data_IF_474836829243
#
_entry.id   IF_474836829243
#
_cell.length_a   1.000
_cell.length_b   1.000
_cell.length_c   1.000
_cell.angle_alpha   90.00
_cell.angle_beta   90.00
_cell.angle_gamma   90.00
#
_symmetry.space_group_name_H-M   'P 1'
#
loop_
_entity.id
_entity.type
_entity.pdbx_description
1 polymer ?
#
# COMPACT_ATOMS: atom_id res chain seq x y z
N UNK A 1 -7.66 -7.54 9.94
CA UNK A 1 -7.43 -7.70 8.60
C UNK A 1 -8.12 -8.63 7.87
N UNK A 2 -8.40 -7.68 6.22
CA UNK A 2 -9.63 -8.01 5.57
C UNK A 2 -9.10 -9.26 4.84
N UNK A 3 -9.23 -10.25 3.84
CA UNK A 3 -8.96 -10.53 2.62
C UNK A 3 -8.25 -9.91 1.69
N UNK A 4 -8.85 -8.90 1.55
CA UNK A 4 -8.45 -7.92 0.30
C UNK A 4 -6.87 -7.29 0.87
N UNK A 5 -7.27 -6.99 1.85
CA UNK A 5 -6.26 -6.51 2.66
C UNK A 5 -4.92 -7.51 2.40
N UNK A 6 -4.87 -9.04 3.03
CA UNK A 6 -4.10 -9.75 3.19
C UNK A 6 -3.28 -9.73 1.70
N UNK A 7 -4.40 -9.85 0.40
CA UNK A 7 -4.06 -9.77 -0.81
C UNK A 7 -2.90 -8.61 -1.29
N UNK A 8 -3.48 -7.39 -1.15
CA UNK A 8 -2.67 -6.54 -0.99
C UNK A 8 -1.51 -6.15 -0.74
N UNK A 9 -1.26 -6.69 0.51
CA UNK A 9 0.17 -6.61 1.28
C UNK A 9 0.74 -7.59 0.68
N UNK A 10 0.50 -8.93 0.17
CA UNK A 10 0.82 -10.04 -0.44
C UNK A 10 1.54 -9.57 -1.86
N UNK A 11 1.04 -9.09 -2.78
CA UNK A 11 1.65 -8.23 -3.69
C UNK A 11 2.61 -7.17 -3.25
N UNK A 12 2.21 -6.36 -2.43
CA UNK A 12 3.40 -5.88 -1.98
C UNK A 12 5.00 -6.23 -1.85
N UNK A 13 4.64 -7.85 -1.02
CA UNK A 13 5.82 -7.68 -0.52
C UNK A 13 6.27 -8.75 -1.72
N UNK A 14 5.27 -9.43 -2.89
CA UNK A 14 5.95 -9.82 -3.73
C UNK A 14 6.17 -9.21 -4.96
N UNK A 15 6.20 -7.80 -4.76
CA UNK A 15 6.65 -6.81 -6.23
C UNK A 15 5.89 -7.49 -7.34
N UNK A 16 4.37 -7.46 -6.98
CA UNK A 16 3.72 -8.12 -8.28
C UNK A 16 2.42 -6.68 -8.39
N UNK A 17 2.16 -6.29 -9.46
CA UNK A 17 1.04 -5.88 -9.77
C UNK A 17 -0.54 -6.78 -9.79
N UNK A 18 -0.77 -5.73 -8.39
CA UNK A 18 -2.19 -6.67 -8.21
C UNK A 18 -3.69 -5.99 -8.53
N UNK A 19 -4.68 -5.91 -8.69
CA UNK A 19 -6.11 -5.40 -8.54
C UNK A 19 -7.29 -6.41 -8.16
N UNK A 20 -8.44 -5.66 -7.25
CA UNK A 20 -9.07 -6.56 -6.54
C UNK A 20 -10.16 -5.21 -6.18
N UNK A 21 -11.14 -4.94 -6.73
CA UNK A 21 -12.38 -4.40 -6.53
C UNK A 21 -12.13 -2.98 -6.25
N UNK A 22 -12.12 -1.89 -5.37
CA UNK A 22 -11.77 -0.47 -5.54
C UNK A 22 -9.94 -0.43 -5.01
N UNK A 23 -9.36 -1.32 -4.88
CA UNK A 23 -7.96 -1.68 -4.11
C UNK A 23 -7.21 -1.88 -5.59
N UNK A 24 -6.18 -1.41 -5.71
CA UNK A 24 -4.88 -1.14 -6.44
C UNK A 24 -3.63 -1.39 -6.38
N UNK A 25 -2.38 -2.07 -6.40
CA UNK A 25 -1.32 -2.10 -6.09
C UNK A 25 -0.53 -1.72 -7.86
N UNK A 26 0.13 -1.11 -7.85
CA UNK A 26 1.28 -0.99 -8.90
C UNK A 26 2.16 -1.19 -8.30
N UNK A 27 3.42 -1.97 -8.70
CA UNK A 27 4.81 -1.99 -8.83
C UNK A 27 5.23 -1.75 -10.00
N UNK A 28 6.30 -0.87 -9.64
CA UNK A 28 7.07 -0.02 -10.31
C UNK A 28 9.06 -0.60 -10.44
N UNK A 29 9.61 -0.91 -11.10
CA UNK A 29 10.51 -1.28 -11.05
C UNK A 29 11.61 -0.70 -11.96
N UNK A 30 12.27 0.28 -11.64
CA UNK A 30 13.49 0.75 -12.58
C UNK A 30 14.82 0.35 -12.28
N UNK A 31 15.28 0.01 -13.23
CA UNK A 31 17.01 -0.03 -13.52
C UNK A 31 17.73 0.72 -12.53
N UNK A 32 17.47 1.97 -12.48
CA UNK A 32 17.76 2.64 -11.39
C UNK A 32 17.87 3.30 -10.58
N UNK A 33 16.24 3.08 -9.87
CA UNK A 33 15.80 3.16 -8.85
C UNK A 33 15.41 2.15 -8.13
N UNK A 34 15.30 2.17 -6.55
CA UNK A 34 14.83 0.83 -5.95
C UNK A 34 13.39 0.78 -6.25
N UNK A 35 12.97 -0.62 -6.17
CA UNK A 35 11.45 -1.32 -6.26
C UNK A 35 10.52 -0.33 -5.50
N UNK A 36 9.12 0.02 -6.00
CA UNK A 36 8.51 1.21 -5.04
C UNK A 36 6.99 0.52 -5.69
N UNK A 37 6.08 0.43 -4.47
CA UNK A 37 4.85 -0.27 -4.82
C UNK A 37 3.97 1.12 -4.11
N UNK A 38 3.41 1.08 -5.55
CA UNK A 38 2.33 2.28 -5.48
C UNK A 38 0.76 1.83 -4.93
N UNK A 39 0.10 1.96 -4.03
CA UNK A 39 -1.35 1.44 -3.73
C UNK A 39 -2.24 2.75 -3.89
N UNK A 40 -3.15 2.31 -4.33
CA UNK A 40 -4.44 3.03 -5.37
C UNK A 40 -5.77 2.63 -5.05
N UNK A 41 -6.50 3.55 -4.18
CA UNK A 41 -8.16 3.29 -3.85
C UNK A 41 -8.81 4.09 -4.48
N UNK A 42 -10.29 3.44 -4.96
CA UNK A 42 -10.59 4.12 -5.79
C UNK A 42 -9.89 5.35 -7.00
N UNK A 43 -8.72 4.36 -7.82
CA UNK A 43 -7.91 5.73 -8.34
C UNK A 43 -7.26 6.43 -7.80
N UNK A 44 -7.22 6.91 -6.90
CA UNK A 44 -6.71 7.57 -5.84
C UNK A 44 -5.61 7.00 -5.25
N UNK A 45 -3.81 7.56 -5.37
CA UNK A 45 -2.93 7.59 -4.22
C UNK A 45 -3.26 6.85 -3.22
N UNK A 46 -2.89 6.09 -2.12
CA UNK A 46 -2.99 6.36 -0.56
C UNK A 46 -1.91 6.03 -0.03
N UNK A 47 -0.57 5.20 -0.87
CA UNK A 47 0.53 5.20 0.05
C UNK A 47 1.69 4.56 -0.94
N UNK A 48 2.81 5.36 -1.13
CA UNK A 48 3.99 4.41 -1.73
C UNK A 48 5.17 3.53 -0.41
N UNK A 49 5.47 2.82 -1.05
CA UNK A 49 6.13 1.59 0.18
C UNK A 49 7.47 1.27 -0.99
N UNK A 50 8.33 1.77 -0.21
CA UNK A 50 9.55 1.09 -1.04
C UNK A 50 10.15 0.52 0.18
N UNK A 51 12.10 0.12 0.01
CA UNK A 51 12.59 -0.75 1.28
C UNK A 51 12.76 -0.50 2.18
N UNK A 52 12.92 0.81 1.96
CA UNK A 52 13.25 1.64 3.66
C UNK A 52 12.17 2.77 4.17
N UNK A 53 11.16 2.61 3.48
CA UNK A 53 10.08 3.90 3.51
C UNK A 53 8.82 3.67 3.47
N UNK A 54 7.55 4.23 4.18
CA UNK A 54 6.33 3.79 3.63
C UNK A 54 5.93 5.62 3.82
N UNK A 55 5.08 6.09 2.82
CA UNK A 55 4.68 7.44 2.54
C UNK A 55 2.88 6.54 2.77
N UNK A 56 2.54 7.73 3.19
CA UNK A 56 0.95 7.68 3.62
C UNK A 56 0.58 8.83 2.59
N UNK A 57 -0.57 9.09 1.72
CA UNK A 57 -1.30 9.89 1.11
C UNK A 57 -2.80 9.69 2.15
N UNK A 58 -3.92 11.18 1.93
CA UNK A 58 -5.00 11.10 2.21
C UNK A 58 -5.71 10.52 1.33
N UNK A 59 -5.33 10.82 -0.12
CA UNK A 59 -6.14 10.20 -0.97
C UNK A 59 -7.57 10.93 -1.61
N UNK A 60 -7.81 12.20 -0.71
CA UNK A 60 -8.38 13.32 -0.59
C UNK A 60 -10.13 12.42 -0.10
N UNK A 61 -10.50 11.55 0.64
CA UNK A 61 -11.72 10.83 0.86
C UNK A 61 -10.96 10.04 2.32
N UNK A 62 -11.81 10.85 3.06
CA UNK A 62 -11.67 9.95 5.02
C UNK A 62 -12.96 8.93 4.71
N UNK A 63 -13.00 7.79 3.85
CA UNK A 63 -13.82 6.90 3.74
C UNK A 63 -13.80 5.71 4.82
N UNK A 64 -14.44 5.09 5.61
CA UNK A 64 -14.27 4.02 6.34
C UNK A 64 -12.90 2.60 5.57
N UNK A 65 -13.25 2.54 4.35
CA UNK A 65 -12.45 1.93 3.85
C UNK A 65 -11.00 2.15 3.54
N UNK A 66 -10.71 3.63 3.29
CA UNK A 66 -9.62 4.17 2.89
C UNK A 66 -8.76 4.27 4.10
N UNK A 67 -9.10 4.19 5.70
CA UNK A 67 -9.18 4.28 6.57
C UNK A 67 -8.36 3.16 7.02
N UNK A 68 -9.25 1.99 6.87
CA UNK A 68 -8.84 0.14 6.67
C UNK A 68 -7.35 -0.35 5.84
N UNK A 69 -7.52 0.57 4.98
CA UNK A 69 -6.30 -0.17 3.77
C UNK A 69 -5.08 0.68 4.51
N UNK A 70 -4.97 1.85 4.71
CA UNK A 70 -4.49 2.64 5.61
C UNK A 70 -3.19 2.29 7.02
N UNK A 71 -4.46 1.65 7.72
CA UNK A 71 -4.34 0.75 9.08
C UNK A 71 -3.51 -0.72 9.00
N UNK A 72 -3.69 -1.06 7.54
CA UNK A 72 -2.93 -2.41 7.22
C UNK A 72 -1.48 -1.85 6.46
N UNK A 73 -1.69 -0.97 5.84
CA UNK A 73 -0.38 -0.98 5.59
C UNK A 73 1.05 0.12 6.65
N UNK A 74 0.19 0.67 7.77
CA UNK A 74 0.95 0.61 8.84
C UNK A 74 1.03 -0.33 9.84
N UNK A 75 0.54 -0.85 9.92
CA UNK A 75 -0.05 -2.40 10.50
C UNK A 75 1.72 -3.27 10.09
N UNK A 76 1.50 -3.02 8.93
CA UNK A 76 3.03 -4.03 8.47
C UNK A 76 4.37 -3.57 8.07
N UNK A 77 4.12 -2.13 7.53
CA UNK A 77 4.99 -1.64 7.15
C UNK A 77 5.37 -0.61 7.59
N UNK A 78 4.40 -0.27 9.16
CA UNK A 78 4.76 0.86 9.53
C UNK A 78 6.19 0.36 10.90
N UNK A 79 6.58 1.38 10.97
CA UNK A 79 7.80 1.09 12.22
C UNK A 79 7.22 1.48 13.46
N UNK A 80 6.74 0.53 13.99
CA UNK A 80 6.39 0.18 15.42
C UNK A 80 8.43 0.52 16.40
N UNK A 81 8.41 1.81 16.93
CA UNK A 81 9.51 2.03 17.89
C UNK A 81 9.04 1.48 18.76
N UNK A 82 9.91 0.40 19.59
CA UNK A 82 9.90 0.02 20.07
C UNK A 82 9.24 0.15 21.85
N UNK A 83 8.35 -0.27 22.19
CA UNK A 83 8.33 0.06 24.01
C UNK A 83 9.16 -0.78 24.72
#
# INVERSE_FOLDING_TARGET
MRKIEQQMIAAIKDNTDWKSANTEVIHTCDNVNPPVSHVYLHGNKIAEVGDDFLKLFDGGYQSKTTKSRLNALLSEFGYTCGT
#
